data_IF_690124700469
#
_entry.id   IF_690124700469
#
_cell.length_a   1.000
_cell.length_b   1.000
_cell.length_c   1.000
_cell.angle_alpha   90.00
_cell.angle_beta   90.00
_cell.angle_gamma   90.00
#
_symmetry.space_group_name_H-M   'P 1'
#
loop_
_entity.id
_entity.type
_entity.pdbx_description
1 polymer ?
#
# COMPACT_ATOMS: atom_id res chain seq x y z
N UNK A 1 20.74 30.37 27.53
CA UNK A 1 20.60 28.92 26.90
C UNK A 1 19.07 28.45 27.19
N UNK A 2 18.39 28.62 25.46
CA UNK A 2 17.40 28.52 25.14
C UNK A 2 17.07 27.56 24.84
N UNK A 3 15.97 26.87 25.44
CA UNK A 3 15.23 25.61 24.99
C UNK A 3 15.05 25.41 23.86
N UNK A 4 15.65 23.75 23.84
CA UNK A 4 15.52 23.18 22.56
C UNK A 4 14.33 21.59 23.22
N UNK A 5 13.06 22.16 23.50
CA UNK A 5 12.06 21.41 23.38
C UNK A 5 10.73 21.61 23.03
N UNK A 6 11.43 22.37 21.72
CA UNK A 6 10.42 22.20 20.53
C UNK A 6 10.25 20.63 20.03
N UNK A 7 9.48 19.90 20.15
CA UNK A 7 9.15 18.60 19.63
C UNK A 7 8.66 19.25 18.38
N UNK A 8 9.04 19.53 17.30
CA UNK A 8 8.43 19.50 15.86
C UNK A 8 7.76 18.38 15.70
N UNK A 9 6.47 17.90 16.59
CA UNK A 9 5.97 16.90 15.93
C UNK A 9 5.79 16.89 14.28
N UNK A 10 6.50 16.31 13.04
CA UNK A 10 6.13 16.35 12.36
C UNK A 10 4.71 15.72 11.64
N UNK A 11 4.27 17.08 11.04
CA UNK A 11 2.83 16.66 10.78
C UNK A 11 1.92 15.03 10.59
N UNK A 12 1.28 14.64 11.43
CA UNK A 12 0.63 13.63 11.34
C UNK A 12 0.50 12.83 9.79
N UNK A 13 1.38 12.24 9.48
CA UNK A 13 1.26 11.98 7.88
C UNK A 13 0.25 11.02 7.54
N UNK A 14 -0.84 11.79 7.32
CA UNK A 14 -1.99 10.90 7.19
C UNK A 14 -2.85 10.80 5.79
N UNK A 15 -3.13 9.60 5.44
CA UNK A 15 -3.22 8.96 4.02
C UNK A 15 -5.13 9.79 3.82
N UNK A 16 -5.27 10.68 3.02
CA UNK A 16 -6.70 11.47 3.04
C UNK A 16 -7.24 10.94 1.51
N UNK A 17 -8.43 10.86 1.70
CA UNK A 17 -8.87 10.65 0.66
C UNK A 17 -10.27 11.36 0.44
N UNK A 18 -9.69 12.02 -0.94
CA UNK A 18 -10.62 13.08 -1.45
C UNK A 18 -11.93 12.38 -2.49
N UNK A 19 -12.87 11.38 -1.12
CA UNK A 19 -14.13 10.88 -2.02
C UNK A 19 -15.11 11.55 -1.11
N UNK A 20 -15.98 12.03 -1.45
CA UNK A 20 -17.39 12.19 -0.92
C UNK A 20 -18.55 12.25 -1.50
N UNK A 21 -19.30 11.26 -1.68
CA UNK A 21 -20.43 10.81 -2.24
C UNK A 21 -21.66 9.94 -0.91
N UNK A 22 -22.93 10.30 -1.04
CA UNK A 22 -23.61 9.44 0.12
C UNK A 22 -23.86 7.91 -0.27
N UNK A 23 -23.41 7.79 0.96
CA UNK A 23 -23.64 5.70 0.83
C UNK A 23 -21.77 5.41 0.92
N UNK A 24 -20.70 6.07 0.54
CA UNK A 24 -19.62 5.50 0.84
C UNK A 24 -19.56 4.92 1.98
N UNK A 25 -19.53 4.81 3.36
CA UNK A 25 -19.22 4.23 4.44
C UNK A 25 -19.99 2.87 4.49
N UNK A 26 -21.14 2.93 3.97
CA UNK A 26 -21.82 1.69 3.60
C UNK A 26 -21.34 0.80 3.30
N UNK A 27 -20.90 1.44 1.66
CA UNK A 27 -20.87 0.23 0.52
C UNK A 27 -19.06 -0.37 1.41
N UNK A 28 -18.25 0.65 1.86
CA UNK A 28 -16.86 0.38 2.41
C UNK A 28 -17.45 -0.87 3.60
N UNK A 29 -18.49 -0.88 4.20
CA UNK A 29 -19.38 -1.49 5.03
C UNK A 29 -19.14 -3.07 4.92
N UNK A 30 -20.02 -2.94 3.75
CA UNK A 30 -20.90 -4.02 2.89
C UNK A 30 -19.71 -4.89 2.17
N UNK A 31 -18.57 -4.11 1.79
CA UNK A 31 -17.37 -5.18 1.07
C UNK A 31 -16.27 -5.36 1.36
N UNK A 32 -16.17 -5.02 3.14
CA UNK A 32 -15.52 -5.35 3.85
C UNK A 32 -15.07 -6.93 3.75
N UNK A 33 -16.26 -7.59 3.97
CA UNK A 33 -16.15 -9.25 4.07
C UNK A 33 -15.29 -9.88 2.99
N UNK A 34 -15.45 -9.42 1.55
CA UNK A 34 -14.86 -9.70 0.34
C UNK A 34 -13.26 -9.85 -0.19
N UNK A 35 -12.50 -8.88 1.33
CA UNK A 35 -11.16 -8.26 0.94
C UNK A 35 -10.11 -9.41 0.93
N UNK A 36 -10.72 -10.47 1.63
CA UNK A 36 -9.45 -11.31 1.59
C UNK A 36 -9.45 -12.27 0.52
N UNK A 37 -10.68 -12.41 -0.22
CA UNK A 37 -10.84 -13.12 -1.71
C UNK A 37 -10.08 -12.05 -2.70
N UNK A 38 -10.37 -10.88 -3.23
CA UNK A 38 -10.17 -10.05 -3.63
C UNK A 38 -8.68 -10.23 -3.68
N UNK A 39 -7.89 -10.20 -2.44
CA UNK A 39 -6.61 -9.90 -2.06
C UNK A 39 -5.46 -11.37 -2.59
N UNK A 40 -6.49 -12.06 -2.04
CA UNK A 40 -5.74 -13.20 -2.52
C UNK A 40 -5.92 -13.73 -4.66
N UNK A 41 -6.72 -12.77 -5.16
CA UNK A 41 -7.12 -13.06 -6.70
C UNK A 41 -6.00 -12.07 -7.15
N UNK A 42 -5.35 -11.21 -6.53
CA UNK A 42 -4.79 -10.18 -6.35
C UNK A 42 -3.31 -10.19 -6.37
N UNK A 43 -3.16 -11.12 -5.44
CA UNK A 43 -1.67 -11.63 -5.34
C UNK A 43 -1.07 -12.81 -6.38
N UNK A 44 -2.47 -13.60 -6.81
CA UNK A 44 -2.38 -14.34 -7.38
C UNK A 44 -1.68 -13.70 -9.40
N UNK A 45 -2.46 -12.50 -9.23
CA UNK A 45 -2.53 -12.43 -10.89
C UNK A 45 -1.54 -11.10 -10.37
N UNK A 46 -0.43 -10.92 -9.81
CA UNK A 46 1.10 -10.23 -10.06
C UNK A 46 1.97 -11.43 -9.76
N UNK A 47 1.41 -12.14 -9.21
CA UNK A 47 2.44 -13.39 -9.32
C UNK A 47 2.60 -14.02 -10.65
N UNK A 48 1.47 -14.21 -11.51
CA UNK A 48 1.36 -14.54 -12.44
C UNK A 48 2.10 -14.04 -13.70
N UNK A 49 2.19 -12.42 -13.53
CA UNK A 49 2.74 -11.45 -14.58
C UNK A 49 3.50 -10.72 -14.39
N UNK A 50 4.25 -10.64 -13.10
CA UNK A 50 5.89 -10.26 -12.56
C UNK A 50 6.46 -11.71 -12.18
N UNK A 51 7.00 -12.10 -13.10
CA UNK A 51 7.96 -13.64 -12.42
C UNK A 51 8.89 -12.95 -11.43
N UNK A 52 8.87 -12.06 -11.22
CA UNK A 52 10.15 -11.54 -9.60
C UNK A 52 9.68 -11.85 -8.81
N UNK A 53 8.15 -11.38 -8.66
CA UNK A 53 7.47 -11.23 -7.52
C UNK A 53 6.77 -13.17 -7.21
N UNK A 54 7.35 -13.80 -7.70
CA UNK A 54 6.90 -15.29 -7.41
C UNK A 54 7.89 -16.05 -7.24
N UNK A 55 7.72 -16.81 -5.99
CA UNK A 55 8.93 -17.81 -5.01
C UNK A 55 7.94 -19.07 -4.96
N UNK A 56 8.02 -19.73 -6.68
CA UNK A 56 7.55 -21.03 -5.73
C UNK A 56 8.05 -22.01 -4.50
N UNK A 57 9.32 -21.91 -4.31
CA UNK A 57 9.57 -21.94 -3.02
C UNK A 57 9.73 -21.62 -1.04
N UNK A 58 9.02 -20.66 -1.33
CA UNK A 58 8.56 -19.43 -0.26
C UNK A 58 6.89 -19.33 -0.22
N UNK A 59 6.54 -19.80 0.68
CA UNK A 59 4.83 -20.06 0.77
C UNK A 59 4.38 -18.54 1.81
N UNK A 60 5.44 -18.27 1.93
CA UNK A 60 5.69 -17.38 3.09
C UNK A 60 5.48 -16.00 2.57
N UNK A 61 6.29 -15.80 1.39
CA UNK A 61 6.43 -14.79 0.84
C UNK A 61 5.00 -14.44 -0.20
N UNK A 62 4.52 -15.27 -0.76
CA UNK A 62 3.23 -15.15 -1.18
C UNK A 62 1.77 -15.24 -0.41
N UNK A 63 2.40 -15.31 0.76
CA UNK A 63 1.66 -15.13 1.93
C UNK A 63 1.82 -13.27 2.50
N UNK A 64 2.65 -13.28 2.56
CA UNK A 64 3.31 -11.72 2.83
C UNK A 64 2.58 -10.94 1.56
N UNK A 65 2.83 -11.43 0.26
CA UNK A 65 1.99 -10.18 -0.67
C UNK A 65 0.75 -10.17 -0.15
N UNK A 66 -0.43 -11.50 -0.21
CA UNK A 66 -1.46 -11.27 0.16
C UNK A 66 -1.83 -10.17 1.27
N UNK A 67 -0.91 -10.45 2.65
CA UNK A 67 -1.21 -9.67 3.53
C UNK A 67 -1.27 -8.23 3.48
N UNK A 68 -0.27 -7.42 2.08
CA UNK A 68 -0.25 -6.55 1.56
C UNK A 68 -1.33 -5.91 1.01
N UNK A 69 -1.59 -6.75 0.08
CA UNK A 69 -3.18 -6.19 -0.74
C UNK A 69 -4.19 -6.67 0.14
N UNK A 70 -4.43 -7.08 1.32
CA UNK A 70 -5.10 -7.10 2.19
C UNK A 70 -5.35 -5.89 2.95
N UNK A 71 -4.20 -5.02 3.66
CA UNK A 71 -3.76 -4.21 4.22
C UNK A 71 -4.23 -3.31 3.45
N UNK A 72 -3.91 -2.82 2.05
CA UNK A 72 -4.15 -1.93 1.16
C UNK A 72 -5.61 -1.35 0.81
N UNK A 73 -6.14 -2.49 0.67
CA UNK A 73 -7.86 -2.32 0.41
C UNK A 73 -8.36 -2.58 1.58
N UNK A 74 -8.35 -3.17 2.74
CA UNK A 74 -8.66 -2.32 3.62
C UNK A 74 -8.80 -1.51 4.32
N UNK A 75 -7.74 -0.44 4.77
CA UNK A 75 -7.07 0.46 5.05
C UNK A 75 -8.35 1.43 3.60
N UNK A 76 -7.93 1.11 2.88
CA UNK A 76 -8.87 1.94 1.65
C UNK A 76 -10.17 2.13 1.83
N UNK A 77 -10.61 1.06 2.18
CA UNK A 77 -12.54 0.82 2.65
C UNK A 77 -12.24 1.69 4.12
N UNK A 78 -11.76 1.20 4.81
CA UNK A 78 -11.63 2.27 6.30
C UNK A 78 -12.18 3.63 6.36
N UNK A 79 -11.31 4.14 5.38
CA UNK A 79 -10.97 5.48 4.96
C UNK A 79 -12.18 6.42 4.45
N UNK A 80 -12.70 5.30 3.27
CA UNK A 80 -14.15 5.73 2.57
C UNK A 80 -15.00 5.18 3.85
N UNK A 81 -15.04 4.48 4.65
CA UNK A 81 -15.85 4.82 6.15
C UNK A 81 -15.70 5.63 6.82
N UNK A 82 -14.70 5.63 6.96
CA UNK A 82 -14.12 6.80 7.86
C UNK A 82 -12.87 7.82 7.67
N UNK A 83 -13.23 8.97 6.52
CA UNK A 83 -12.12 10.14 6.47
C UNK A 83 -11.31 10.45 7.96
N UNK A 84 -11.50 9.95 8.63
CA UNK A 84 -10.84 10.70 10.33
C UNK A 84 -10.00 9.13 10.95
N UNK A 85 -10.17 8.32 9.88
CA UNK A 85 -9.29 6.87 10.77
C UNK A 85 -7.82 6.90 10.84
N UNK A 86 -7.05 6.92 11.48
CA UNK A 86 -5.74 6.90 11.95
C UNK A 86 -4.87 5.98 10.63
N UNK A 87 -4.11 6.02 9.96
CA UNK A 87 -3.56 5.86 8.87
C UNK A 87 -1.68 5.39 9.59
N UNK A 88 -1.86 5.96 10.92
CA UNK A 88 -0.50 5.97 11.47
C UNK A 88 0.53 4.33 11.55
N UNK A 89 -0.43 3.48 11.66
CA UNK A 89 0.34 1.53 11.81
C UNK A 89 0.52 1.41 10.30
N UNK A 90 -0.35 1.61 9.07
CA UNK A 90 -0.38 1.55 7.79
C UNK A 90 0.88 2.27 7.50
N UNK A 91 1.09 3.78 7.59
CA UNK A 91 2.24 3.94 7.11
C UNK A 91 3.49 3.68 7.67
N UNK A 92 3.76 3.05 8.45
CA UNK A 92 5.00 1.79 9.19
C UNK A 92 4.67 1.19 8.06
N UNK A 93 3.74 0.70 7.94
CA UNK A 93 3.79 -0.91 7.40
C UNK A 93 4.01 -0.67 5.81
N UNK A 94 3.51 -0.05 5.00
CA UNK A 94 4.46 0.58 3.55
C UNK A 94 5.50 0.94 3.74
N UNK A 95 6.06 1.66 4.41
CA UNK A 95 7.03 1.92 5.44
C UNK A 95 8.58 0.52 5.24
N UNK A 96 7.62 -0.32 5.90
CA UNK A 96 8.41 -1.66 5.82
C UNK A 96 8.64 -2.19 5.05
N UNK A 97 7.63 -2.03 4.35
CA UNK A 97 7.44 -2.96 2.63
C UNK A 97 8.63 -1.98 1.81
N UNK A 98 8.80 -0.78 2.04
CA UNK A 98 10.30 -0.48 1.18
C UNK A 98 11.48 -0.73 1.61
N UNK A 99 11.49 -0.83 2.52
CA UNK A 99 12.93 -1.80 3.20
C UNK A 99 13.33 -3.21 3.08
N UNK A 100 12.31 -3.90 2.79
CA UNK A 100 11.67 -5.41 2.21
C UNK A 100 12.68 -5.22 0.93
N UNK A 101 11.76 -4.15 0.03
CA UNK A 101 12.02 -3.91 -1.59
C UNK A 101 13.30 -4.15 -1.30
N UNK A 102 14.06 -3.22 -0.83
CA UNK A 102 15.52 -2.98 -1.04
C UNK A 102 16.28 -3.86 -0.78
N UNK A 103 16.43 -4.85 0.29
CA UNK A 103 16.55 -5.68 0.85
C UNK A 103 16.85 -6.98 -0.34
N UNK A 104 15.63 -6.85 -0.88
CA UNK A 104 15.66 -8.42 -1.86
C UNK A 104 16.14 -7.48 -3.28
N UNK A 105 16.84 -6.27 -3.32
CA UNK A 105 17.52 -5.50 -4.56
C UNK A 105 16.68 -5.34 -5.33
N UNK A 106 15.20 -5.14 -5.41
CA UNK A 106 13.84 -4.58 -6.12
C UNK A 106 13.98 -3.49 -6.24
N UNK A 107 13.70 -2.67 -7.50
CA UNK A 107 13.31 -1.65 -7.51
C UNK A 107 11.93 -0.93 -7.93
N UNK A 108 11.59 0.26 -6.92
CA UNK A 108 10.51 0.61 -7.15
C UNK A 108 9.61 0.66 -8.05
N UNK A 109 9.75 0.56 -9.21
CA UNK A 109 9.49 0.55 -11.01
C UNK A 109 8.64 -1.14 -10.62
N UNK A 110 9.57 -2.01 -10.45
CA UNK A 110 8.90 -3.56 -10.41
C UNK A 110 7.51 -3.23 -9.33
N UNK A 111 7.70 -3.03 -7.88
CA UNK A 111 6.76 -2.51 -7.04
C UNK A 111 5.32 -1.83 -7.79
N UNK A 112 5.64 -0.44 -8.42
CA UNK A 112 4.64 0.26 -8.78
C UNK A 112 3.89 -0.44 -10.14
N UNK A 113 4.06 -1.92 -11.10
CA UNK A 113 4.01 -2.47 -11.76
C UNK A 113 3.40 -3.60 -11.12
N UNK A 114 3.45 -4.19 -9.75
CA UNK A 114 2.86 -4.70 -8.99
C UNK A 114 1.46 -4.14 -8.50
N UNK A 115 1.53 -2.92 -7.69
CA UNK A 115 0.43 -2.43 -7.45
C UNK A 115 -0.18 -1.77 -8.68
N UNK A 116 -0.25 -1.31 -9.74
CA UNK A 116 -1.31 -1.15 -11.30
C UNK A 116 -1.86 -2.50 -11.40
N UNK A 117 -1.62 -3.62 -11.33
CA UNK A 117 -2.02 -5.04 -11.48
C UNK A 117 -3.15 -5.06 -10.48
N UNK A 118 -2.76 -5.16 -8.90
CA UNK A 118 -3.29 -5.30 -8.01
C UNK A 118 -4.42 -4.25 -8.17
N UNK A 119 -4.78 -3.37 -8.02
CA UNK A 119 -5.17 -2.60 -7.99
C UNK A 119 -6.41 -2.06 -9.29
N UNK A 120 -6.10 -2.21 -10.78
CA UNK A 120 -7.09 -2.39 -11.52
C UNK A 120 -7.97 -3.76 -10.82
N UNK A 121 -8.12 -5.06 -10.96
CA UNK A 121 -8.46 -6.12 -10.16
C UNK A 121 -8.69 -5.51 -9.09
N UNK A 122 -8.92 -5.03 -8.12
CA UNK A 122 -9.87 -4.67 -6.69
C UNK A 122 -10.77 -3.79 -7.13
N UNK A 123 -10.02 -2.65 -8.00
CA UNK A 123 -11.53 -1.90 -8.31
C UNK A 123 -12.43 -2.69 -8.92
N UNK A 124 -12.21 -3.50 -10.30
CA UNK A 124 -12.64 -4.33 -10.97
C UNK A 124 -13.69 -4.82 -9.83
N UNK A 125 -12.92 -6.55 -9.44
CA UNK A 125 -13.91 -7.35 -8.35
C UNK A 125 -14.86 -6.38 -7.09
N UNK A 126 -14.19 -4.94 -6.53
CA UNK A 126 -14.94 -4.11 -5.43
C UNK A 126 -16.13 -3.62 -6.39
N UNK A 127 -16.32 -2.98 -7.66
CA UNK A 127 -17.31 -2.57 -8.67
C UNK A 127 -18.04 -3.85 -8.47
N UNK A 128 -17.78 -4.80 -8.72
CA UNK A 128 -18.57 -5.95 -9.33
C UNK A 128 -19.49 -6.55 -8.13
N UNK A 129 -18.79 -6.76 -6.83
CA UNK A 129 -19.35 -7.01 -5.53
C UNK A 129 -20.27 -6.04 -4.89
N UNK A 130 -20.24 -4.31 -5.07
CA UNK A 130 -20.72 -3.60 -5.09
C UNK A 130 -22.16 -3.62 -5.55
N UNK A 131 -22.30 -4.09 -6.88
CA UNK A 131 -23.31 -3.76 -7.73
C UNK A 131 -24.08 -5.49 -7.69
N UNK A 132 -23.74 -6.38 -6.92
CA UNK A 132 -24.08 -7.39 -6.25
C UNK A 132 -25.04 -7.29 -5.00
N UNK A 133 -24.32 -7.01 -4.37
CA UNK A 133 -24.85 -6.30 -3.38
C UNK A 133 -26.40 -5.10 -3.17
N UNK A 134 -26.19 -4.83 -4.53
CA UNK A 134 -27.72 -4.07 -4.85
C UNK A 134 -27.31 -2.28 -4.04
N UNK A 135 -25.99 -2.04 -4.44
CA UNK A 135 -25.70 -0.44 -4.38
C UNK A 135 -25.38 -0.16 -5.99
N UNK A 136 -25.89 0.91 -6.03
CA UNK A 136 -26.47 1.82 -7.27
C UNK A 136 -24.76 2.65 -7.78
N UNK A 137 -24.03 1.67 -8.11
CA UNK A 137 -22.32 1.95 -8.79
C UNK A 137 -22.82 3.24 -10.13
N UNK A 138 -23.29 4.03 -9.97
CA UNK A 138 -23.53 5.07 -11.23
C UNK A 138 -21.81 5.14 -11.75
N UNK A 139 -21.68 5.43 -12.73
CA UNK A 139 -20.42 5.85 -13.82
C UNK A 139 -19.49 6.90 -13.26
N UNK A 140 -20.38 7.96 -12.40
CA UNK A 140 -19.36 8.79 -11.51
C UNK A 140 -19.15 8.24 -10.46
N UNK A 141 -19.54 7.72 -9.59
CA UNK A 141 -18.95 7.19 -8.37
C UNK A 141 -18.07 5.72 -8.53
N UNK A 142 -18.06 5.17 -9.87
CA UNK A 142 -17.08 4.46 -9.87
C UNK A 142 -15.58 4.62 -10.53
N UNK A 143 -16.03 5.94 -11.35
CA UNK A 143 -14.93 6.95 -11.57
C UNK A 143 -14.25 7.82 -10.44
N UNK A 144 -15.05 8.51 -9.38
CA UNK A 144 -14.48 8.99 -8.21
C UNK A 144 -14.16 7.98 -7.13
N UNK A 145 -14.44 6.27 -6.82
CA UNK A 145 -13.87 5.41 -6.00
C UNK A 145 -12.38 5.16 -7.08
N UNK A 146 -12.22 5.00 -8.30
CA UNK A 146 -11.38 4.37 -8.72
C UNK A 146 -9.83 5.32 -8.62
N UNK A 147 -10.28 6.61 -9.09
CA UNK A 147 -9.36 8.26 -8.96
C UNK A 147 -9.06 8.83 -7.31
N UNK A 148 -9.99 8.04 -6.06
CA UNK A 148 -9.72 7.74 -4.59
C UNK A 148 -8.53 6.50 -4.41
N UNK A 149 -8.56 5.59 -5.46
CA UNK A 149 -7.77 4.60 -4.92
C UNK A 149 -6.16 4.58 -5.73
N UNK A 150 -6.31 5.51 -6.71
CA UNK A 150 -5.00 5.81 -7.50
C UNK A 150 -4.07 6.93 -6.59
N UNK A 151 -5.17 7.92 -6.44
CA UNK A 151 -4.31 9.05 -5.19
C UNK A 151 -4.00 8.55 -3.86
N UNK A 152 -4.86 7.40 -3.34
CA UNK A 152 -4.67 6.65 -2.08
C UNK A 152 -3.15 5.71 -2.21
N UNK A 153 -2.56 5.21 -3.58
CA UNK A 153 -1.87 4.39 -3.96
C UNK A 153 -0.99 4.94 -4.17
N UNK A 154 -0.74 7.05 -4.57
CA UNK A 154 0.40 7.77 -4.81
C UNK A 154 0.81 7.94 -3.60
N UNK A 155 -0.10 8.19 -2.56
CA UNK A 155 0.50 8.65 -0.95
C UNK A 155 1.23 7.36 -0.41
N UNK A 156 0.55 5.97 -0.80
CA UNK A 156 1.38 4.71 -0.10
C UNK A 156 3.06 4.83 -0.41
N UNK A 157 3.01 4.92 -2.39
CA UNK A 157 4.28 4.88 -2.53
C UNK A 157 5.16 5.91 -1.77
N UNK A 158 5.16 6.71 -1.40
CA UNK A 158 5.91 8.34 -1.25
C UNK A 158 6.22 6.70 0.08
N UNK A 159 5.68 6.36 1.09
CA UNK A 159 6.02 5.40 2.23
C UNK A 159 6.87 4.85 1.56
N UNK A 160 6.62 3.91 0.89
CA UNK A 160 7.69 2.74 0.31
C UNK A 160 8.87 3.33 -0.12
N UNK A 161 8.73 4.36 -1.02
CA UNK A 161 9.74 4.94 -1.74
C UNK A 161 10.76 5.88 -0.43
N UNK A 162 10.09 6.35 0.91
CA UNK A 162 10.90 6.65 2.21
C UNK A 162 11.98 5.66 2.62
N UNK A 163 10.86 4.35 2.99
CA UNK A 163 11.45 3.02 3.39
C UNK A 163 13.14 2.34 2.79
N UNK A 164 12.38 2.24 1.42
CA UNK A 164 13.58 2.19 0.28
C UNK A 164 14.78 2.48 0.25
N UNK A 165 14.79 4.43 0.52
CA UNK A 165 15.87 5.03 0.37
C UNK A 165 16.24 5.15 1.63
N UNK A 166 15.94 4.96 2.56
CA UNK A 166 16.40 4.72 4.17
C UNK A 166 17.13 3.45 4.10
N UNK A 167 17.11 2.36 3.53
CA UNK A 167 17.73 1.05 3.65
C UNK A 167 18.71 1.44 2.63
N UNK A 168 18.43 1.70 1.35
CA UNK A 168 19.36 1.91 0.71
C UNK A 168 21.05 2.60 0.80
N UNK A 169 20.53 3.55 1.74
CA UNK A 169 21.46 4.50 2.67
C UNK A 169 22.23 4.26 3.50
N UNK A 170 21.40 3.25 4.13
CA UNK A 170 22.19 2.19 5.63
C UNK A 170 23.12 1.02 4.53
N UNK A 171 22.96 0.91 3.80
CA UNK A 171 23.36 -0.24 2.94
C UNK A 171 24.97 0.31 2.06
N UNK A 172 24.74 1.44 1.69
CA UNK A 172 26.03 2.25 1.68
C UNK A 172 26.92 2.69 2.50
N UNK A 173 26.15 3.07 3.89
CA UNK A 173 27.12 3.73 4.63
C UNK A 173 27.72 2.68 5.21
N UNK A 174 27.02 0.96 5.66
CA UNK A 174 27.56 -0.28 5.96
C UNK A 174 29.24 -0.34 5.14
N UNK A 175 29.18 -0.32 3.51
CA UNK A 175 30.08 -0.55 2.52
C UNK A 175 31.20 -0.03 2.90
N UNK A 176 30.85 1.80 2.85
CA UNK A 176 31.62 2.68 3.09
C UNK A 176 32.73 2.30 4.24
N UNK A 177 32.24 2.11 5.13
CA UNK A 177 32.47 2.15 6.84
C UNK A 177 33.11 0.51 6.75
N UNK A 178 32.75 -0.37 6.29
CA UNK A 178 33.58 -1.75 6.15
C UNK A 178 35.10 -1.80 5.08
N UNK A 179 34.85 -1.02 3.82
CA UNK A 179 36.33 -0.50 3.51
C UNK A 179 37.35 0.59 3.81
N UNK A 180 36.90 1.68 4.94
CA UNK A 180 37.68 2.23 5.65
C UNK A 180 38.63 1.25 6.68
N UNK A 181 37.31 0.63 6.95
CA UNK A 181 38.53 -0.86 8.22
C UNK A 181 39.09 -1.87 7.38
N UNK A 182 39.14 -2.18 6.05
CA UNK A 182 40.22 -3.02 5.43
C UNK A 182 41.55 -2.16 4.92
N UNK A 183 41.35 -0.59 4.65
CA UNK A 183 42.22 0.21 4.80
C UNK A 183 43.35 0.84 5.76
N UNK A 184 43.20 0.40 7.00
CA UNK A 184 43.87 0.72 8.43
C UNK A 184 44.60 -0.81 8.98
#
# INVERSE_FOLDING_TARGET
MSDLSQVVRLPVRRIELDLSFEGAARIAEDLRAHVPGIAAEAAHRIEQRLPEFARPHDPRYAKAMRLGVECAIGHFLELMADPGASSAEVVEFWRQIGVGEASEGRTLDAWQAATRIGTGLAVEQLTECAERLGHRTSPAVIAAIANAALDYLNQVAAFVAEGHADAAARAAGAHHEHRRRLLE
#
